data_IF_804570797498
#
_entry.id   IF_804570797498
#
_cell.length_a   1.000
_cell.length_b   1.000
_cell.length_c   1.000
_cell.angle_alpha   90.00
_cell.angle_beta   90.00
_cell.angle_gamma   90.00
#
_symmetry.space_group_name_H-M   'P 1'
#
loop_
_entity.id
_entity.type
_entity.pdbx_description
1 polymer ?
#
# COMPACT_ATOMS: atom_id res chain seq x y z
N UNK A 1 -34.38 4.50 -2.29
CA UNK A 1 -32.99 5.58 -2.32
C UNK A 1 -33.92 6.75 -1.72
N UNK A 2 -33.19 7.22 -0.61
CA UNK A 2 -33.78 8.78 -0.50
C UNK A 2 -33.01 9.89 -1.07
N UNK A 3 -33.24 10.67 -1.60
CA UNK A 3 -32.66 11.81 -2.41
C UNK A 3 -31.85 12.53 -1.82
N UNK A 4 -31.67 12.58 -0.53
CA UNK A 4 -30.33 12.82 0.05
C UNK A 4 -29.43 12.09 0.62
N UNK A 5 -29.45 10.77 0.38
CA UNK A 5 -28.64 9.84 0.23
C UNK A 5 -28.00 9.94 -1.20
N UNK A 6 -28.96 9.84 -1.99
CA UNK A 6 -27.81 10.19 -3.77
C UNK A 6 -27.16 11.37 -3.76
N UNK A 7 -27.88 12.35 -3.61
CA UNK A 7 -26.86 13.69 -4.10
C UNK A 7 -25.10 13.35 -3.03
N UNK A 8 -25.69 12.93 -1.64
CA UNK A 8 -23.93 12.75 -0.98
C UNK A 8 -23.27 11.72 -1.73
N UNK A 9 -23.74 11.05 -2.28
CA UNK A 9 -22.68 9.96 -3.38
C UNK A 9 -22.65 10.47 -4.62
N UNK A 10 -23.40 10.67 -5.02
CA UNK A 10 -22.93 11.88 -6.22
C UNK A 10 -21.79 13.16 -6.18
N UNK A 11 -21.74 13.89 -4.46
CA UNK A 11 -21.09 14.54 -4.28
C UNK A 11 -19.49 14.24 -4.21
N UNK A 12 -19.62 13.01 -3.37
CA UNK A 12 -18.42 12.25 -3.35
C UNK A 12 -17.59 11.81 -4.68
N UNK A 13 -18.69 11.45 -5.62
CA UNK A 13 -18.19 10.61 -6.98
C UNK A 13 -18.09 11.92 -7.99
N UNK A 14 -18.25 13.26 -7.88
CA UNK A 14 -17.76 14.67 -8.47
C UNK A 14 -16.29 15.10 -7.68
N UNK A 15 -16.17 14.79 -6.36
CA UNK A 15 -15.43 15.41 -5.67
C UNK A 15 -13.91 14.00 -6.29
N UNK A 16 -14.02 12.82 -6.40
CA UNK A 16 -13.10 11.66 -6.58
C UNK A 16 -11.71 12.41 -6.77
N UNK A 17 -10.95 12.39 -6.77
CA UNK A 17 -9.21 12.27 -7.28
C UNK A 17 -8.58 11.01 -8.16
N UNK A 18 -9.06 10.22 -8.49
CA UNK A 18 -8.78 9.10 -9.08
C UNK A 18 -7.72 9.61 -10.42
N UNK A 19 -7.33 8.31 -10.84
CA UNK A 19 -6.80 8.01 -12.33
C UNK A 19 -8.34 8.07 -13.57
N UNK A 20 -8.22 8.74 -14.61
CA UNK A 20 -8.87 8.92 -15.41
C UNK A 20 -9.48 7.70 -16.24
N UNK A 21 -8.38 6.49 -16.02
CA UNK A 21 -9.03 5.09 -16.67
C UNK A 21 -10.51 4.81 -15.66
N UNK A 22 -10.17 5.16 -13.92
CA UNK A 22 -10.90 4.55 -13.16
C UNK A 22 -12.34 5.54 -12.96
N UNK A 23 -11.89 6.67 -13.44
CA UNK A 23 -12.96 7.56 -13.28
C UNK A 23 -13.93 7.34 -14.29
N UNK A 24 -13.43 6.88 -15.94
CA UNK A 24 -14.61 6.27 -16.81
C UNK A 24 -15.21 5.35 -16.59
N UNK A 25 -14.60 4.18 -15.81
CA UNK A 25 -15.70 2.85 -15.44
C UNK A 25 -16.40 3.00 -14.38
N UNK A 26 -16.02 4.18 -13.89
CA UNK A 26 -17.51 4.06 -12.58
C UNK A 26 -18.29 4.54 -12.92
N UNK A 27 -18.45 5.87 -14.12
CA UNK A 27 -19.62 6.37 -15.13
C UNK A 27 -19.47 5.94 -16.22
N UNK A 28 -19.16 4.35 -16.81
CA UNK A 28 -19.71 3.86 -17.58
C UNK A 28 -21.16 3.69 -17.78
N UNK A 29 -21.60 2.93 -16.95
CA UNK A 29 -23.19 2.89 -16.48
C UNK A 29 -24.08 4.56 -16.01
N UNK A 30 -23.26 5.48 -16.77
CA UNK A 30 -23.98 6.76 -15.89
C UNK A 30 -23.84 7.46 -14.40
N UNK A 31 -24.07 8.59 -14.20
CA UNK A 31 -24.10 8.79 -12.80
C UNK A 31 -24.61 8.17 -11.91
N UNK A 32 -26.38 8.34 -12.19
CA UNK A 32 -27.27 7.60 -11.62
C UNK A 32 -26.83 6.22 -11.02
N UNK A 33 -26.25 5.08 -12.18
CA UNK A 33 -25.76 4.24 -11.58
C UNK A 33 -24.75 4.11 -10.84
N UNK A 34 -23.32 4.74 -11.03
CA UNK A 34 -22.48 4.99 -10.03
C UNK A 34 -22.84 5.56 -8.39
N UNK A 35 -24.19 6.77 -8.53
CA UNK A 35 -24.30 7.02 -7.25
C UNK A 35 -25.20 5.70 -6.38
N UNK A 36 -25.51 5.05 -7.42
CA UNK A 36 -25.95 3.92 -6.76
C UNK A 36 -24.88 2.20 -6.22
N UNK A 37 -24.25 2.40 -6.60
CA UNK A 37 -22.83 1.51 -6.44
C UNK A 37 -21.59 2.17 -5.35
N UNK A 38 -22.21 3.34 -5.06
CA UNK A 38 -21.85 3.85 -3.91
C UNK A 38 -22.29 3.65 -2.94
N UNK A 39 -23.10 3.61 -2.85
CA UNK A 39 -23.81 3.47 -1.70
C UNK A 39 -24.34 1.83 -1.38
N UNK A 40 -24.12 1.58 -2.02
CA UNK A 40 -24.08 0.29 -1.89
C UNK A 40 -22.38 -0.30 -1.24
N UNK A 41 -21.22 0.14 -1.34
CA UNK A 41 -20.27 0.03 -0.74
C UNK A 41 -20.34 0.89 0.45
N UNK A 42 -20.51 1.52 0.52
CA UNK A 42 -20.97 2.55 1.95
C UNK A 42 -21.71 1.93 3.31
N UNK A 43 -22.87 0.93 2.84
CA UNK A 43 -24.22 0.59 3.30
C UNK A 43 -23.03 -0.65 3.57
N UNK A 44 -22.37 -1.24 2.65
CA UNK A 44 -21.52 -2.84 3.52
C UNK A 44 -20.89 -2.50 4.17
N UNK A 45 -19.81 -1.12 4.40
CA UNK A 45 -18.99 -0.65 4.72
C UNK A 45 -19.34 -0.53 6.51
N UNK A 46 -20.70 0.34 6.62
CA UNK A 46 -21.72 0.53 7.68
C UNK A 46 -22.34 -0.62 8.26
N UNK A 47 -22.21 -1.65 7.40
CA UNK A 47 -22.50 -2.98 8.05
C UNK A 47 -21.54 -3.70 8.85
N UNK A 48 -20.68 -4.02 8.69
CA UNK A 48 -19.38 -3.59 9.20
C UNK A 48 -18.76 -3.08 10.37
N UNK A 49 -19.61 -2.20 10.17
CA UNK A 49 -19.58 -1.36 11.92
C UNK A 49 -18.43 0.26 11.78
N UNK A 50 -18.29 0.37 10.52
CA UNK A 50 -18.18 2.14 10.64
C UNK A 50 -19.29 3.01 10.31
N UNK A 51 -18.86 3.87 11.12
CA UNK A 51 -19.45 5.32 11.09
C UNK A 51 -19.45 5.60 9.21
N UNK A 52 -21.05 6.08 9.09
CA UNK A 52 -20.80 7.02 7.27
C UNK A 52 -19.95 7.34 6.83
N UNK A 53 -19.66 8.47 7.51
CA UNK A 53 -18.92 9.60 7.21
C UNK A 53 -17.04 8.97 7.30
N UNK A 54 -17.22 7.66 7.70
CA UNK A 54 -15.65 7.35 7.63
C UNK A 54 -15.44 6.18 6.01
N UNK A 55 -16.81 5.51 6.43
CA UNK A 55 -17.51 4.84 4.72
C UNK A 55 -16.79 5.68 3.79
N UNK A 56 -17.72 6.53 3.20
CA UNK A 56 -17.55 8.01 2.40
C UNK A 56 -15.95 8.26 2.29
N UNK A 57 -15.20 8.66 3.75
CA UNK A 57 -13.51 8.46 3.39
C UNK A 57 -12.88 7.66 2.62
N UNK A 58 -13.17 5.89 3.27
CA UNK A 58 -12.34 5.02 2.49
C UNK A 58 -12.39 4.74 1.19
N UNK A 59 -14.06 4.96 0.70
CA UNK A 59 -14.00 5.29 -0.74
C UNK A 59 -13.76 6.57 -1.59
N UNK A 60 -13.50 7.61 -0.91
CA UNK A 60 -13.10 8.80 -1.63
C UNK A 60 -11.54 8.62 -1.63
N UNK A 61 -10.84 7.74 -0.55
CA UNK A 61 -9.51 7.64 -0.57
C UNK A 61 -9.18 6.43 -1.43
N UNK A 62 -9.87 5.28 -1.71
CA UNK A 62 -9.60 4.14 -2.60
C UNK A 62 -10.95 4.09 -3.58
N UNK A 63 -11.09 4.97 -4.82
CA UNK A 63 -12.37 5.04 -5.36
C UNK A 63 -12.47 3.68 -6.66
N UNK A 64 -11.41 2.56 -6.69
CA UNK A 64 -11.40 1.62 -7.00
C UNK A 64 -12.12 0.30 -6.59
N UNK A 65 -12.82 0.70 -5.29
CA UNK A 65 -13.96 -0.28 -4.63
C UNK A 65 -15.10 -0.15 -5.01
N UNK A 66 -15.46 1.21 -6.01
CA UNK A 66 -16.83 0.88 -6.49
C UNK A 66 -17.17 -0.01 -7.72
N UNK A 67 -15.65 -0.44 -8.11
CA UNK A 67 -15.71 -1.34 -9.68
C UNK A 67 -15.53 -3.01 -8.61
N UNK A 68 -15.88 -2.92 -7.68
CA UNK A 68 -14.98 -4.10 -7.05
C UNK A 68 -16.66 -5.27 -6.60
N UNK A 69 -16.95 -6.29 -6.79
CA UNK A 69 -18.04 -6.97 -6.51
C UNK A 69 -18.08 -7.09 -4.79
N UNK A 70 -19.22 -6.96 -4.06
CA UNK A 70 -19.88 -6.84 -2.75
C UNK A 70 -18.86 -7.51 -2.20
N UNK A 71 -19.13 -8.99 -2.47
CA UNK A 71 -18.13 -10.14 -2.43
C UNK A 71 -17.26 -10.25 -1.81
N UNK A 72 -16.27 -9.75 -2.64
CA UNK A 72 -14.92 -9.56 -2.41
C UNK A 72 -14.54 -8.84 -1.52
N UNK A 73 -15.31 -7.48 -1.53
CA UNK A 73 -14.99 -6.64 -0.42
C UNK A 73 -15.20 -7.27 0.90
N UNK A 74 -16.60 -7.54 1.13
CA UNK A 74 -17.10 -8.59 2.21
C UNK A 74 -15.77 -9.53 3.13
N UNK A 75 -15.50 -10.30 1.52
CA UNK A 75 -14.47 -11.37 2.30
C UNK A 75 -13.32 -10.95 2.80
N UNK A 76 -12.66 -9.52 2.24
CA UNK A 76 -11.19 -9.12 2.85
C UNK A 76 -11.43 -8.18 3.92
N UNK A 77 -13.03 -8.05 4.47
CA UNK A 77 -13.22 -7.26 5.90
C UNK A 77 -13.37 -8.41 6.48
N UNK A 78 -14.00 -9.33 6.70
CA UNK A 78 -13.96 -10.71 7.15
C UNK A 78 -12.64 -11.01 7.50
N UNK A 79 -12.10 -11.20 6.37
CA UNK A 79 -10.35 -11.76 6.50
C UNK A 79 -9.57 -11.14 7.43
N UNK A 80 -9.85 -9.75 7.43
CA UNK A 80 -9.12 -8.98 8.56
C UNK A 80 -9.58 -8.99 9.56
N UNK A 81 -10.95 -8.98 9.89
CA UNK A 81 -11.70 -8.96 11.84
C UNK A 81 -11.47 -10.31 12.06
N UNK A 82 -11.61 -11.29 11.76
CA UNK A 82 -11.58 -12.84 12.18
C UNK A 82 -10.43 -13.45 11.81
N UNK A 83 -9.72 -13.20 10.89
CA UNK A 83 -8.25 -13.77 10.64
C UNK A 83 -7.17 -13.28 11.26
N UNK A 84 -7.10 -11.45 10.77
CA UNK A 84 -5.92 -11.01 10.99
C UNK A 84 -5.91 -9.81 12.19
N UNK A 85 -7.30 -10.31 12.86
CA UNK A 85 -7.28 -9.77 13.92
C UNK A 85 -7.61 -7.72 14.02
N UNK A 86 -7.48 -7.29 13.25
CA UNK A 86 -7.37 -5.58 12.88
C UNK A 86 -8.58 -5.34 13.21
N UNK A 87 -8.67 -3.88 13.71
CA UNK A 87 -10.37 -3.63 13.98
C UNK A 87 -10.82 -2.87 12.69
N UNK A 88 -11.89 -2.62 12.17
CA UNK A 88 -12.69 -2.06 10.96
C UNK A 88 -12.22 -0.43 10.89
N UNK A 89 -11.52 0.40 11.88
CA UNK A 89 -11.06 1.28 11.42
C UNK A 89 -9.96 1.63 11.19
N UNK A 90 -9.17 0.17 11.19
CA UNK A 90 -7.82 0.45 10.00
C UNK A 90 -7.97 0.83 8.78
N UNK A 91 -9.39 0.07 8.28
CA UNK A 91 -9.66 0.85 6.76
C UNK A 91 -9.48 2.16 6.23
N UNK A 92 -9.87 2.84 6.98
CA UNK A 92 -9.96 4.63 7.74
C UNK A 92 -8.34 4.58 6.88
N UNK A 93 -7.34 4.56 8.19
CA UNK A 93 -5.69 4.42 8.06
C UNK A 93 -5.41 4.01 6.44
N UNK A 94 -5.97 2.97 5.97
CA UNK A 94 -5.19 2.11 5.23
C UNK A 94 -6.13 1.29 4.18
N UNK A 95 -7.37 2.02 3.12
CA UNK A 95 -7.79 2.15 2.75
C UNK A 95 -7.83 0.92 1.10
N UNK A 96 -6.56 1.22 0.78
CA UNK A 96 -5.44 0.25 0.00
C UNK A 96 -5.58 -1.23 0.71
N UNK A 97 -6.04 -1.71 1.30
CA UNK A 97 -5.65 -2.66 1.53
C UNK A 97 -7.30 -4.04 0.50
N UNK A 98 -8.59 -3.11 1.06
CA UNK A 98 -9.37 -3.32 -0.07
C UNK A 98 -9.06 -3.57 -1.25
N UNK A 99 -8.47 -2.33 -1.85
CA UNK A 99 -7.68 -2.40 -3.58
C UNK A 99 -6.66 -3.33 -3.78
N UNK A 100 -5.93 -4.51 -2.34
CA UNK A 100 -5.09 -5.67 -2.88
C UNK A 100 -5.54 -6.58 -3.51
N UNK A 101 -4.69 -7.39 -4.13
CA UNK A 101 -5.37 -9.05 -4.64
C UNK A 101 -5.10 -10.08 -3.72
N UNK A 102 -6.38 -10.65 -2.95
CA UNK A 102 -6.35 -11.25 -2.05
C UNK A 102 -5.34 -12.48 -2.04
N UNK A 103 -5.64 -13.23 -3.23
CA UNK A 103 -4.90 -14.76 -3.06
C UNK A 103 -3.53 -14.46 -3.40
N UNK A 104 -3.03 -13.65 -4.22
CA UNK A 104 -1.78 -13.12 -4.89
C UNK A 104 -1.17 -12.07 -3.87
N UNK A 105 -1.45 -11.31 -3.45
CA UNK A 105 -0.62 -9.82 -2.08
C UNK A 105 -1.12 -10.36 -0.68
N UNK A 106 -2.27 -9.98 -0.41
CA UNK A 106 -2.63 -10.84 1.10
C UNK A 106 -2.58 -11.60 1.31
N UNK A 107 -3.09 -13.32 1.50
CA UNK A 107 -2.65 -14.35 1.93
C UNK A 107 -1.00 -14.83 1.79
N UNK A 108 -0.07 -14.50 1.18
CA UNK A 108 1.20 -14.55 1.28
C UNK A 108 1.96 -14.20 2.19
N UNK A 109 1.30 -12.44 2.47
CA UNK A 109 2.14 -11.53 3.17
C UNK A 109 1.99 -12.07 4.46
N UNK A 110 0.37 -12.39 4.90
CA UNK A 110 -0.03 -12.42 6.67
C UNK A 110 0.58 -13.95 6.62
N UNK A 111 0.69 -15.18 5.81
CA UNK A 111 1.02 -16.21 6.05
C UNK A 111 2.61 -16.13 6.58
N UNK A 112 3.48 -15.54 5.96
CA UNK A 112 5.09 -15.24 6.09
C UNK A 112 4.98 -14.21 7.64
N UNK A 113 3.63 -13.08 7.65
CA UNK A 113 4.22 -12.83 9.44
C UNK A 113 3.34 -13.56 10.54
N UNK A 114 2.83 -14.39 10.31
CA UNK A 114 2.40 -15.10 10.75
C UNK A 114 2.98 -16.40 11.11
N UNK A 115 3.69 -16.81 10.61
CA UNK A 115 4.74 -17.76 10.58
C UNK A 115 6.10 -17.18 11.37
N UNK A 116 6.34 -16.58 10.99
CA UNK A 116 7.60 -15.34 11.28
C UNK A 116 7.21 -15.18 13.28
N UNK A 117 5.17 -14.76 13.16
CA UNK A 117 5.22 -14.68 14.64
C UNK A 117 5.26 -15.65 15.56
N UNK A 118 4.59 -17.11 14.70
CA UNK A 118 5.06 -18.15 16.06
C UNK A 118 6.06 -18.56 16.77
N UNK A 119 7.18 -17.98 15.26
CA UNK A 119 8.71 -18.30 15.59
C UNK A 119 9.20 -17.60 16.65
N UNK A 120 8.71 -16.47 17.28
CA UNK A 120 9.44 -15.32 17.52
C UNK A 120 10.51 -14.49 16.95
N UNK A 121 10.30 -14.57 15.62
CA UNK A 121 10.81 -13.85 14.59
C UNK A 121 10.90 -12.16 14.13
N UNK A 122 9.53 -11.89 15.35
CA UNK A 122 9.18 -10.69 15.01
C UNK A 122 9.08 -9.59 16.42
N UNK A 123 10.27 -8.63 16.20
CA UNK A 123 10.50 -7.96 17.55
C UNK A 123 9.59 -6.91 17.50
N UNK A 124 8.60 -6.39 17.39
CA UNK A 124 7.10 -5.63 17.31
C UNK A 124 6.33 -5.86 16.79
N UNK A 125 4.95 -5.77 16.84
CA UNK A 125 3.27 -5.99 16.29
C UNK A 125 3.17 -5.26 14.68
N UNK A 126 3.40 -5.94 13.69
CA UNK A 126 3.29 -5.66 12.38
C UNK A 126 1.91 -5.14 12.44
N UNK A 127 1.84 -3.33 11.76
CA UNK A 127 0.68 -2.83 11.41
C UNK A 127 0.60 -3.06 9.95
N UNK A 128 -1.16 -3.00 9.63
CA UNK A 128 -1.70 -3.26 8.71
C UNK A 128 -0.92 -2.57 7.62
N UNK A 129 -0.93 -1.15 7.57
CA UNK A 129 0.22 -0.22 6.69
C UNK A 129 1.50 -0.85 6.16
N UNK A 130 2.12 -1.54 6.93
CA UNK A 130 3.44 -2.56 6.39
C UNK A 130 3.32 -3.83 5.48
N UNK A 131 1.95 -4.21 6.31
CA UNK A 131 1.64 -5.51 4.83
C UNK A 131 1.09 -4.65 3.91
N UNK A 132 0.26 -3.86 3.74
CA UNK A 132 -0.25 -3.26 2.85
C UNK A 132 0.69 -2.21 1.60
N UNK A 133 1.59 -1.19 2.31
CA UNK A 133 2.04 -0.01 2.01
C UNK A 133 3.63 -0.70 1.32
N UNK A 134 4.49 -1.67 1.74
CA UNK A 134 5.61 -2.29 1.10
C UNK A 134 5.51 -2.81 0.05
N UNK A 135 6.02 -2.50 -0.91
CA UNK A 135 6.41 -3.14 -2.17
C UNK A 135 6.73 -4.76 -1.94
N UNK A 136 6.77 -5.42 -3.35
CA UNK A 136 6.69 -6.86 -3.46
C UNK A 136 8.18 -7.00 -2.34
N UNK A 137 9.21 -6.27 -3.35
CA UNK A 137 10.48 -6.49 -3.33
C UNK A 137 10.75 -6.14 -1.56
N UNK A 138 10.11 -4.97 -0.95
CA UNK A 138 10.66 -4.86 -0.28
C UNK A 138 10.30 -5.75 1.25
N UNK A 139 8.95 -5.98 0.64
CA UNK A 139 8.06 -7.12 1.85
C UNK A 139 9.46 -8.47 1.97
N UNK A 140 9.30 -8.73 0.13
CA UNK A 140 10.27 -10.01 0.25
C UNK A 140 12.10 -9.61 0.91
N UNK A 141 12.41 -8.95 0.68
CA UNK A 141 13.53 -8.66 1.22
C UNK A 141 14.05 -8.70 2.86
N UNK A 142 12.95 -7.92 3.29
CA UNK A 142 12.90 -7.98 5.16
C UNK A 142 12.05 -9.31 5.79
N UNK A 143 11.08 -9.78 5.30
CA UNK A 143 10.89 -10.80 5.88
C UNK A 143 10.67 -12.29 4.87
N UNK A 144 10.94 -12.45 3.88
CA UNK A 144 11.59 -13.38 2.92
C UNK A 144 12.74 -13.96 2.61
N UNK A 145 13.38 -13.20 2.05
CA UNK A 145 15.24 -13.60 1.97
C UNK A 145 15.66 -13.87 3.30
N UNK A 146 15.52 -12.92 4.84
CA UNK A 146 16.49 -13.99 5.74
C UNK A 146 15.64 -14.60 5.95
N UNK A 147 14.83 -15.46 5.73
CA UNK A 147 14.20 -16.77 6.42
C UNK A 147 13.89 -17.48 5.49
N UNK A 148 14.31 -18.19 4.40
CA UNK A 148 14.55 -19.19 3.65
C UNK A 148 13.11 -20.15 3.98
N UNK A 149 12.58 -20.24 4.72
CA UNK A 149 11.44 -21.31 5.10
C UNK A 149 10.12 -20.60 4.82
N UNK A 150 10.24 -19.45 4.56
CA UNK A 150 9.30 -18.61 4.19
C UNK A 150 9.21 -18.21 2.84
N UNK A 151 9.98 -18.36 1.77
CA UNK A 151 9.78 -18.89 0.33
C UNK A 151 8.57 -19.34 -0.11
N UNK A 152 8.64 -20.87 0.63
CA UNK A 152 7.16 -21.70 0.20
C UNK A 152 6.16 -21.47 0.87
N UNK A 153 5.84 -20.48 1.72
CA UNK A 153 4.84 -19.58 2.18
C UNK A 153 4.47 -18.09 1.38
N UNK A 154 5.34 -17.64 1.01
CA UNK A 154 5.51 -16.40 -0.29
C UNK A 154 5.03 -16.96 -1.48
N UNK A 155 5.58 -18.07 -1.69
CA UNK A 155 5.41 -18.16 -3.23
C UNK A 155 6.66 -17.68 -4.17
N UNK A 156 6.41 -18.15 -5.22
CA UNK A 156 7.99 -17.95 -6.00
C UNK A 156 8.22 -16.17 -6.25
N UNK A 157 9.01 -16.00 -5.31
CA UNK A 157 9.59 -14.26 -6.13
C UNK A 157 10.68 -14.45 -7.15
N UNK A 158 9.68 -14.30 -8.29
CA UNK A 158 10.68 -13.92 -10.02
C UNK A 158 10.70 -12.31 -9.93
N UNK A 159 12.12 -12.34 -9.07
CA UNK A 159 12.81 -10.65 -9.33
C UNK A 159 12.33 -10.55 -10.95
N UNK A 160 11.38 -10.02 -10.88
CA UNK A 160 11.07 -9.13 -12.25
C UNK A 160 12.46 -8.30 -12.35
N UNK A 161 13.74 -8.68 -13.17
CA UNK A 161 14.70 -7.69 -13.10
C UNK A 161 14.23 -6.44 -13.99
N UNK A 162 14.39 -5.91 -12.29
CA UNK A 162 13.88 -4.63 -12.41
C UNK A 162 14.94 -3.92 -13.44
N UNK A 163 14.44 -3.85 -14.87
CA UNK A 163 15.63 -3.33 -16.03
C UNK A 163 15.76 -1.23 -15.14
N UNK A 164 16.90 -1.25 -14.38
CA UNK A 164 17.31 0.13 -14.08
C UNK A 164 17.36 0.65 -15.30
N UNK A 165 16.35 1.88 -15.25
CA UNK A 165 16.53 2.91 -16.28
C UNK A 165 17.72 3.67 -16.49
N UNK A 166 18.29 3.35 -15.41
CA UNK A 166 19.98 4.10 -15.20
C UNK A 166 20.59 2.98 -16.06
N UNK A 167 21.64 2.89 -16.77
CA UNK A 167 22.91 1.91 -17.33
C UNK A 167 23.70 1.76 -15.91
N UNK A 168 23.67 0.70 -15.77
CA UNK A 168 25.08 0.24 -14.22
C UNK A 168 26.25 0.31 -15.12
N UNK A 169 26.77 1.25 -14.16
CA UNK A 169 27.95 2.00 -14.78
C UNK A 169 28.84 3.14 -15.04
N UNK A 170 27.34 3.95 -15.31
CA UNK A 170 27.63 5.48 -15.69
C UNK A 170 28.54 5.90 -14.59
N UNK A 171 28.55 5.91 -13.37
CA UNK A 171 29.56 6.59 -12.48
C UNK A 171 30.80 6.30 -12.59
N UNK A 172 31.00 5.31 -13.32
CA UNK A 172 32.28 5.08 -13.67
C UNK A 172 32.71 5.96 -14.89
N UNK A 173 31.82 6.58 -16.16
CA UNK A 173 32.35 7.49 -17.02
C UNK A 173 32.37 8.64 -16.16
N UNK A 174 31.84 9.13 -14.54
CA UNK A 174 32.06 10.63 -14.43
C UNK A 174 33.68 10.23 -13.36
N UNK A 175 34.41 10.78 -14.54
CA UNK A 175 35.78 11.22 -13.88
C UNK A 175 35.45 12.88 -12.49
N UNK A 176 35.48 12.50 -11.42
CA UNK A 176 35.42 13.88 -11.21
C UNK A 176 36.71 14.83 -11.62
N UNK A 177 36.15 16.16 -11.45
CA UNK A 177 37.37 17.02 -11.96
C UNK A 177 38.39 16.80 -10.69
N UNK A 178 39.64 17.19 -10.90
CA UNK A 178 40.79 16.80 -10.02
C UNK A 178 41.11 18.25 -9.54
N UNK A 179 40.59 19.19 -8.87
CA UNK A 179 41.14 20.17 -8.32
C UNK A 179 42.22 20.16 -7.65
N UNK A 180 43.13 21.32 -7.83
CA UNK A 180 45.10 20.89 -7.47
C UNK A 180 44.61 21.09 -6.10
N UNK A 181 44.97 20.74 -5.06
CA UNK A 181 44.67 20.78 -3.48
C UNK A 181 46.10 21.93 -3.24
N UNK A 182 45.55 22.66 -3.27
CA UNK A 182 46.12 24.05 -2.26
C UNK A 182 46.99 23.58 -0.97
N UNK A 183 47.84 23.87 -0.89
CA UNK A 183 48.45 24.24 0.76
C UNK A 183 47.46 24.22 1.67
N UNK A 184 46.33 25.11 1.64
CA UNK A 184 45.77 25.92 2.33
C UNK A 184 44.37 24.71 2.86
N UNK A 185 44.27 23.62 1.44
CA UNK A 185 43.05 22.45 1.93
C UNK A 185 43.42 21.65 2.65
N UNK A 186 45.25 21.34 2.27
CA UNK A 186 45.62 20.51 3.25
C UNK A 186 45.59 20.68 4.45
N UNK A 187 45.84 21.95 4.85
CA UNK A 187 46.06 22.49 6.23
C UNK A 187 44.30 22.17 6.57
N UNK A 188 43.57 23.00 6.11
CA UNK A 188 42.03 22.78 6.93
C UNK A 188 41.96 21.51 6.83
N UNK A 189 42.03 20.43 6.30
CA UNK A 189 41.56 18.72 6.74
C UNK A 189 42.05 18.61 7.57
N UNK A 190 43.71 18.84 7.67
CA UNK A 190 44.08 18.38 8.92
C UNK A 190 43.47 19.26 10.32
N UNK A 191 42.82 20.48 10.26
CA UNK A 191 42.52 21.08 11.43
C UNK A 191 40.99 20.41 11.95
N UNK A 192 40.53 19.78 10.23
CA UNK A 192 39.27 19.43 10.76
C UNK A 192 39.12 18.12 11.24
N UNK A 193 40.10 17.31 11.32
CA UNK A 193 40.85 15.96 11.84
C UNK A 193 40.91 16.03 13.18
N UNK A 194 41.81 16.99 13.32
CA UNK A 194 42.33 17.39 14.41
C UNK A 194 41.11 17.87 15.54
N UNK A 195 39.89 18.19 15.23
CA UNK A 195 39.05 18.91 16.10
C UNK A 195 37.89 17.28 16.08
N UNK A 196 38.26 16.61 15.42
CA UNK A 196 37.33 15.10 15.35
C UNK A 196 38.02 14.04 16.54
N UNK A 197 39.04 14.30 17.00
CA UNK A 197 39.56 13.56 18.33
C UNK A 197 39.13 14.18 19.54
#
# INVERSE_FOLDING_TARGET
MELGELSRCLDLLWSLRCREAVRRKIFDEGAFRAGFEVKLRVDCLCGHGLIRRDAFRVLWKEPRLILYEIEDIEGKIEFLLNTMKYGIESLVDVPEYLGMNFKKQIIPRYSVIEYLRSRGGLGDPIQLRDLVKLSRLRFYNLYVKPYPECEKLYGRFSADKVKSRHPVGLWKLLKPQKFPESKGDVRNMRSFMESLG
#
